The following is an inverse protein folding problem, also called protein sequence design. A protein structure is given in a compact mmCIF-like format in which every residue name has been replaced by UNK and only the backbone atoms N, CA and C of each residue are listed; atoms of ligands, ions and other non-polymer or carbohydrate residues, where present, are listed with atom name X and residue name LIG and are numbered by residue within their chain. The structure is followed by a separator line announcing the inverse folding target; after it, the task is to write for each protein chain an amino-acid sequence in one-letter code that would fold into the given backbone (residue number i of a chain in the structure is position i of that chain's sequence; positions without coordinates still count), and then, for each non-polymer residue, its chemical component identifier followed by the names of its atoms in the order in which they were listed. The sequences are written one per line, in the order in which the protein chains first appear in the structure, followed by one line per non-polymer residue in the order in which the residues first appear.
data_IF_835390409838
#
_entry.id   IF_835390409838
#
_cell.length_a   1.000
_cell.length_b   1.000
_cell.length_c   1.000
_cell.angle_alpha   90.00
_cell.angle_beta   90.00
_cell.angle_gamma   90.00
#
_symmetry.space_group_name_H-M   'P 1'
#
loop_
_entity.id
_entity.type
_entity.pdbx_description
1 polymer ?
#
# COMPACT_ATOMS: atom_id res chain seq x y z
N UNK A 1 -21.64 36.49 51.25
CA UNK A 1 -21.82 35.47 50.70
C UNK A 1 -20.48 34.51 50.75
N UNK A 2 -20.14 33.69 51.48
CA UNK A 2 -19.09 33.16 52.06
C UNK A 2 -19.20 31.64 51.42
N UNK A 3 -18.62 31.39 50.12
CA UNK A 3 -18.32 30.24 49.82
C UNK A 3 -17.40 29.19 50.45
N UNK A 4 -17.66 28.13 51.17
CA UNK A 4 -16.82 27.73 51.73
C UNK A 4 -16.23 26.53 50.69
N UNK A 5 -15.28 26.44 50.48
CA UNK A 5 -14.61 24.80 49.60
C UNK A 5 -14.11 23.80 49.95
N UNK A 6 -15.12 22.89 50.05
CA UNK A 6 -15.14 21.44 50.28
C UNK A 6 -13.85 20.99 49.49
N UNK A 7 -12.66 20.37 49.56
CA UNK A 7 -11.74 19.23 48.86
C UNK A 7 -12.33 17.92 49.07
N UNK A 8 -12.72 17.88 47.61
CA UNK A 8 -13.10 16.58 47.67
C UNK A 8 -12.29 15.65 47.91
N UNK A 9 -11.98 14.78 48.73
CA UNK A 9 -11.44 13.36 49.40
C UNK A 9 -11.02 12.63 48.48
N UNK A 10 -10.12 12.57 47.77
CA UNK A 10 -9.17 11.05 47.59
C UNK A 10 -9.74 10.04 46.58
N UNK A 11 -10.53 10.88 45.71
CA UNK A 11 -11.31 10.05 44.42
C UNK A 11 -9.93 9.27 43.67
N UNK A 12 -9.46 8.14 43.87
CA UNK A 12 -8.89 7.63 43.66
C UNK A 12 -9.94 7.10 42.55
N UNK A 13 -9.61 7.43 40.81
CA UNK A 13 -10.45 6.73 39.45
C UNK A 13 -9.41 5.88 39.32
N UNK A 14 -10.27 4.32 40.13
CA UNK A 14 -9.92 3.40 39.48
C UNK A 14 -10.08 3.05 37.56
N UNK A 15 -8.97 3.40 37.22
CA UNK A 15 -9.11 3.26 35.77
C UNK A 15 -8.11 1.79 35.92
N UNK A 16 -9.88 1.53 35.37
CA UNK A 16 -9.88 0.14 34.70
C UNK A 16 -9.12 -0.15 33.16
N UNK A 17 -7.73 0.04 33.23
CA UNK A 17 -7.30 -0.56 32.11
C UNK A 17 -7.64 -1.48 31.97
N UNK A 18 -8.76 -2.00 30.84
CA UNK A 18 -8.67 -3.04 29.54
C UNK A 18 -7.53 -3.19 29.37
N UNK A 19 -6.34 -3.57 29.78
CA UNK A 19 -5.33 -4.43 28.99
C UNK A 19 -6.02 -5.86 28.60
N UNK A 20 -6.14 -5.53 27.01
CA UNK A 20 -6.49 -7.27 26.15
C UNK A 20 -5.02 -7.83 27.02
N UNK A 21 -5.85 -8.45 27.82
CA UNK A 21 -4.85 -10.15 27.98
C UNK A 21 -5.32 -10.75 26.86
N UNK A 22 -4.99 -10.51 25.59
CA UNK A 22 -5.12 -11.45 24.39
C UNK A 22 -3.26 -12.37 24.75
N UNK A 23 -3.77 -13.01 25.97
CA UNK A 23 -2.64 -14.12 25.43
C UNK A 23 -2.51 -14.65 24.49
N UNK A 24 -1.50 -14.51 23.49
CA UNK A 24 -1.17 -15.17 22.75
C UNK A 24 -0.64 -16.44 22.59
N UNK A 25 -1.27 -17.27 23.10
CA UNK A 25 -0.86 -18.51 23.65
C UNK A 25 -1.04 -19.63 22.65
N UNK A 26 -0.46 -19.83 21.64
CA UNK A 26 -0.58 -20.83 20.68
C UNK A 26 -1.57 -20.80 19.89
N UNK A 27 -1.47 -19.54 18.65
CA UNK A 27 -2.09 -19.87 17.65
C UNK A 27 -1.21 -20.78 17.01
N UNK A 28 -1.75 -21.75 15.96
CA UNK A 28 -1.36 -22.88 15.67
C UNK A 28 -0.39 -22.25 14.36
N UNK A 29 0.85 -22.83 14.03
CA UNK A 29 1.58 -22.70 13.36
C UNK A 29 1.30 -22.63 11.70
N UNK A 30 0.42 -23.42 11.13
CA UNK A 30 -0.15 -22.89 10.14
C UNK A 30 -1.02 -21.63 10.01
N UNK A 31 -1.87 -21.00 10.37
CA UNK A 31 -2.05 -20.21 10.70
C UNK A 31 -1.48 -18.67 10.71
N UNK A 32 -0.37 -18.70 11.50
CA UNK A 32 0.72 -18.06 11.13
C UNK A 32 1.32 -17.90 9.87
N UNK A 33 1.93 -19.20 9.24
CA UNK A 33 2.25 -18.98 7.76
C UNK A 33 1.16 -18.34 6.65
N UNK A 34 -0.10 -18.90 7.14
CA UNK A 34 -1.31 -18.79 6.21
C UNK A 34 -1.81 -17.03 6.12
N UNK A 35 -1.39 -17.01 7.42
CA UNK A 35 -1.21 -14.95 7.41
C UNK A 35 -0.61 -14.48 6.67
N UNK A 36 0.80 -15.45 6.46
CA UNK A 36 1.95 -14.49 6.24
C UNK A 36 1.82 -15.06 4.06
N UNK A 37 1.36 -15.82 3.99
CA UNK A 37 1.39 -15.64 2.41
C UNK A 37 -0.18 -14.82 1.91
N UNK A 38 -1.18 -15.12 3.18
CA UNK A 38 -2.32 -14.03 2.45
C UNK A 38 -1.44 -12.13 2.21
N UNK A 39 -1.10 -12.21 3.49
CA UNK A 39 -0.12 -10.94 3.48
C UNK A 39 0.30 -10.46 2.41
N UNK A 40 1.20 -11.49 1.75
CA UNK A 40 2.12 -11.34 0.70
C UNK A 40 1.62 -11.39 -0.21
N UNK A 41 0.21 -12.09 -0.69
CA UNK A 41 -0.37 -12.06 -1.64
C UNK A 41 -1.03 -10.71 -2.39
N UNK A 42 -1.81 -10.42 -0.95
CA UNK A 42 -2.12 -8.51 -0.65
C UNK A 42 -1.22 -7.56 -1.21
N UNK A 43 0.07 -7.97 -0.70
CA UNK A 43 1.08 -6.70 -1.49
C UNK A 43 1.21 -6.59 -2.67
N UNK A 44 1.28 -8.24 -2.84
CA UNK A 44 1.39 -8.43 -4.71
C UNK A 44 0.56 -7.42 -5.53
N UNK A 45 -0.78 -7.30 -5.03
CA UNK A 45 -2.38 -7.37 -5.74
C UNK A 45 -2.05 -5.84 -5.92
N UNK A 46 -2.07 -5.31 -4.62
CA UNK A 46 -1.92 -3.78 -4.12
C UNK A 46 -0.84 -3.16 -5.30
N UNK A 47 0.28 -3.79 -4.70
CA UNK A 47 1.13 -3.27 -6.46
C UNK A 47 0.82 -3.24 -7.67
N UNK A 48 0.36 -4.32 -8.17
CA UNK A 48 -0.59 -4.71 -9.39
C UNK A 48 -1.61 -3.77 -9.70
N UNK A 49 -2.36 -3.13 -8.60
CA UNK A 49 -3.23 -2.14 -8.80
C UNK A 49 -2.80 -1.02 -8.77
N UNK A 50 -1.60 -0.11 -7.97
CA UNK A 50 -0.69 1.15 -8.37
C UNK A 50 -0.27 0.86 -9.98
N UNK A 51 -0.34 -0.58 -10.02
CA UNK A 51 0.49 -0.29 -11.41
C UNK A 51 -0.35 0.24 -12.72
N UNK A 52 -1.41 -0.76 -12.40
CA UNK A 52 -2.65 -0.81 -13.68
C UNK A 52 -3.14 0.83 -13.36
N UNK A 53 -3.01 1.40 -12.49
CA UNK A 53 -3.29 2.75 -11.99
C UNK A 53 -2.83 4.06 -12.68
N UNK A 54 -1.30 3.94 -12.34
CA UNK A 54 -0.50 4.77 -13.04
C UNK A 54 -0.37 4.34 -14.27
N UNK A 55 -0.49 3.31 -15.08
CA UNK A 55 -0.80 2.69 -16.45
C UNK A 55 -1.49 3.83 -17.09
N UNK A 56 -2.74 3.93 -16.91
CA UNK A 56 -3.95 4.69 -17.23
C UNK A 56 -3.63 6.08 -17.68
N UNK A 57 -2.73 6.50 -16.20
CA UNK A 57 -2.56 8.07 -16.38
C UNK A 57 -1.35 8.09 -17.33
N UNK A 58 -0.23 7.52 -17.28
CA UNK A 58 0.70 7.30 -18.49
C UNK A 58 0.26 6.71 -19.66
N UNK A 59 -0.30 6.39 -20.06
CA UNK A 59 -1.19 6.05 -21.25
C UNK A 59 -2.40 7.35 -21.79
N UNK A 60 -2.57 8.76 -20.92
CA UNK A 60 -3.10 9.76 -21.16
C UNK A 60 -1.86 10.99 -21.41
N UNK A 61 -1.22 10.34 -20.96
CA UNK A 61 0.48 11.79 -21.47
C UNK A 61 0.62 12.14 -22.52
N UNK A 62 0.44 13.45 -22.93
CA UNK A 62 1.15 13.63 -24.00
C UNK A 62 2.81 12.83 -25.15
N UNK A 63 2.90 12.69 -25.72
CA UNK A 63 3.88 11.45 -26.67
C UNK A 63 5.33 12.04 -26.37
N UNK A 64 5.45 13.23 -26.69
CA UNK A 64 7.08 14.04 -25.85
C UNK A 64 7.16 13.55 -24.74
N UNK A 65 6.17 13.83 -23.73
CA UNK A 65 6.15 13.52 -22.17
C UNK A 65 6.89 12.12 -22.18
N UNK A 66 5.82 11.11 -22.88
CA UNK A 66 6.49 9.93 -22.79
C UNK A 66 7.80 9.32 -23.14
N UNK A 67 7.84 9.80 -23.88
CA UNK A 67 9.18 9.73 -24.65
C UNK A 67 10.54 10.37 -23.87
N UNK A 68 10.53 11.78 -23.41
CA UNK A 68 11.48 11.81 -22.33
C UNK A 68 11.37 10.71 -20.82
N UNK A 69 10.55 10.70 -20.45
CA UNK A 69 10.31 9.38 -19.72
C UNK A 69 10.73 7.94 -20.22
N UNK A 70 11.03 7.76 -21.25
CA UNK A 70 11.44 6.66 -21.89
C UNK A 70 10.12 5.26 -21.88
N UNK A 71 9.33 5.81 -21.91
CA UNK A 71 7.94 5.00 -21.47
C UNK A 71 7.40 4.93 -23.01
N UNK A 72 6.56 3.44 -23.25
CA UNK A 72 6.74 2.44 -22.35
C UNK A 72 7.94 1.79 -21.93
N UNK A 73 8.59 1.72 -20.45
CA UNK A 73 10.12 1.24 -20.72
C UNK A 73 10.44 -0.67 -21.61
N UNK A 74 11.78 -0.19 -22.04
CA UNK A 74 12.05 -1.36 -23.07
C UNK A 74 11.66 -3.27 -22.31
N UNK A 75 11.91 -2.83 -21.38
CA UNK A 75 11.44 -4.46 -20.23
C UNK A 75 10.30 -4.77 -19.77
N UNK A 76 9.42 -3.76 -20.37
CA UNK A 76 7.75 -3.43 -19.93
C UNK A 76 7.27 -4.32 -21.22
N UNK A 77 8.15 -4.55 -22.20
CA UNK A 77 7.33 -5.01 -23.43
C UNK A 77 7.39 -6.71 -23.03
N UNK A 78 6.52 -7.63 -22.85
CA UNK A 78 6.28 -8.92 -22.80
C UNK A 78 6.91 -9.48 -23.94
N UNK A 79 7.32 -10.60 -23.78
CA UNK A 79 8.59 -11.00 -24.59
C UNK A 79 7.57 -12.02 -26.12
N UNK A 80 7.03 -11.30 -26.36
CA UNK A 80 6.01 -11.88 -27.86
C UNK A 80 5.50 -10.75 -28.45
N UNK A 81 5.60 -9.51 -27.82
CA UNK A 81 5.36 -8.21 -29.42
C UNK A 81 6.32 -7.93 -29.99
N UNK A 82 6.86 -8.58 -31.24
CA UNK A 82 8.29 -8.38 -31.76
C UNK A 82 7.48 -6.12 -32.53
N UNK A 83 8.45 -5.60 -32.42
CA UNK A 83 9.10 -4.43 -32.33
C UNK A 83 8.67 -4.57 -34.27
N UNK A 84 7.35 -3.68 -34.80
CA UNK A 84 7.20 -3.58 -36.73
C UNK A 84 8.17 -2.61 -36.66
N UNK A 85 8.82 -2.65 -37.77
CA UNK A 85 10.14 -2.05 -37.91
C UNK A 85 9.84 -0.77 -38.70
N UNK A 86 8.88 -0.63 -39.21
CA UNK A 86 8.36 0.51 -39.72
C UNK A 86 7.94 1.79 -39.17
N UNK A 87 7.96 1.57 -38.09
CA UNK A 87 7.43 3.02 -36.71
C UNK A 87 8.26 4.03 -36.68
N UNK A 88 9.87 3.60 -37.45
CA UNK A 88 11.20 4.47 -37.57
C UNK A 88 11.05 4.76 -38.86
N UNK A 89 10.52 6.08 -39.19
CA UNK A 89 11.03 7.20 -40.16
C UNK A 89 11.59 8.54 -39.28
N UNK A 90 12.56 8.66 -38.50
CA UNK A 90 13.13 10.11 -38.18
C UNK A 90 14.80 9.93 -39.03
N UNK A 91 14.69 10.00 -40.50
CA UNK A 91 15.38 11.06 -41.24
C UNK A 91 16.28 12.20 -40.16
N UNK A 92 17.71 11.74 -39.97
CA UNK A 92 18.36 13.58 -40.37
C UNK A 92 19.66 12.79 -41.39
#
# INVERSE_FOLDING_TARGET
MTVQCQTASHGKAATVRFLPTWTVTNAPSWLLELHSRVRQQLQIWAYEGRVKRSRRVLESLPEHILHDIGWPNVDDRLAGTPRNPAEFPRKN
#
